data_IF_787972873550
#
_entry.id   IF_787972873550
#
_cell.length_a   1.000
_cell.length_b   1.000
_cell.length_c   1.000
_cell.angle_alpha   90.00
_cell.angle_beta   90.00
_cell.angle_gamma   90.00
#
_symmetry.space_group_name_H-M   'P 1'
#
loop_
_entity.id
_entity.type
_entity.pdbx_description
1 polymer ?
#
# COMPACT_ATOMS: atom_id res chain seq x y z
N UNK A 1 3.63 -45.57 -19.31
CA UNK A 1 4.81 -44.00 -19.24
C UNK A 1 4.00 -43.39 -17.94
N UNK A 2 4.77 -43.40 -17.00
CA UNK A 2 4.41 -43.08 -15.86
C UNK A 2 4.47 -41.12 -15.93
N UNK A 3 3.51 -40.97 -15.47
CA UNK A 3 3.41 -39.01 -15.85
C UNK A 3 4.32 -38.49 -14.55
N UNK A 4 5.37 -38.32 -14.56
CA UNK A 4 6.20 -37.47 -13.83
C UNK A 4 5.75 -35.77 -13.24
N UNK A 5 5.03 -36.38 -12.85
CA UNK A 5 4.55 -34.77 -11.84
C UNK A 5 5.94 -33.52 -11.49
N UNK A 6 5.66 -32.49 -12.28
CA UNK A 6 7.13 -31.86 -12.39
C UNK A 6 6.90 -31.06 -10.68
N UNK A 7 7.83 -30.64 -10.73
CA UNK A 7 8.43 -30.10 -9.01
C UNK A 7 7.24 -28.92 -8.70
N UNK A 8 6.72 -29.06 -7.69
CA UNK A 8 5.72 -28.32 -7.12
C UNK A 8 6.46 -27.24 -6.18
N UNK A 9 6.63 -25.81 -6.53
CA UNK A 9 7.06 -24.93 -6.00
C UNK A 9 6.24 -24.30 -4.92
N UNK A 10 6.19 -24.71 -3.75
CA UNK A 10 5.54 -24.05 -2.88
C UNK A 10 6.42 -22.64 -2.37
N UNK A 11 5.78 -21.77 -2.99
CA UNK A 11 6.36 -20.44 -2.56
C UNK A 11 5.49 -19.79 -1.15
N UNK A 12 6.45 -19.61 -0.01
CA UNK A 12 6.12 -18.91 1.28
C UNK A 12 5.52 -17.68 0.76
N UNK A 13 3.86 -17.55 1.46
CA UNK A 13 3.18 -16.49 1.46
C UNK A 13 3.90 -15.09 2.25
N UNK A 14 5.05 -15.24 2.93
CA UNK A 14 5.56 -14.61 3.86
C UNK A 14 6.71 -14.39 3.37
N UNK A 15 7.43 -13.94 2.09
CA UNK A 15 8.82 -13.76 1.70
C UNK A 15 8.76 -12.16 0.99
N UNK A 16 8.42 -11.22 2.32
CA UNK A 16 9.02 -9.98 1.86
C UNK A 16 9.99 -9.49 1.96
N UNK A 17 10.77 -8.42 1.47
CA UNK A 17 12.23 -8.42 1.56
C UNK A 17 12.72 -7.31 2.44
N UNK A 18 11.31 -6.68 3.23
CA UNK A 18 11.91 -5.65 4.03
C UNK A 18 11.80 -6.01 5.48
N UNK A 19 11.95 -4.91 6.20
CA UNK A 19 12.26 -5.59 7.90
C UNK A 19 10.67 -4.76 8.41
N UNK A 20 10.43 -5.96 8.96
CA UNK A 20 8.79 -5.87 9.75
C UNK A 20 8.80 -5.41 11.16
N UNK A 21 8.09 -4.04 11.39
CA UNK A 21 8.07 -3.12 12.71
C UNK A 21 6.93 -3.61 13.56
N UNK A 22 5.96 -4.23 12.95
CA UNK A 22 4.72 -5.18 13.07
C UNK A 22 4.35 -5.50 12.11
N UNK A 23 3.37 -6.98 12.09
CA UNK A 23 2.93 -7.61 10.69
C UNK A 23 2.18 -6.40 10.04
N UNK A 24 2.42 -6.39 8.81
CA UNK A 24 2.20 -5.94 7.67
C UNK A 24 2.40 -4.30 7.83
N UNK A 25 3.24 -4.00 8.75
CA UNK A 25 3.97 -2.79 8.56
C UNK A 25 5.50 -2.48 8.69
N UNK A 26 6.22 -2.40 6.97
CA UNK A 26 7.70 -2.42 7.28
C UNK A 26 8.22 -0.91 7.76
N UNK A 27 9.85 -0.97 8.49
CA UNK A 27 9.91 0.14 8.31
C UNK A 27 10.15 1.13 7.55
N UNK A 28 10.02 0.87 6.06
CA UNK A 28 10.01 1.69 5.04
C UNK A 28 8.13 2.41 4.74
N UNK A 29 7.45 1.61 5.30
CA UNK A 29 6.28 1.82 4.80
C UNK A 29 5.35 2.91 6.17
N UNK A 30 6.28 2.33 7.08
CA UNK A 30 6.42 3.56 8.24
C UNK A 30 6.57 5.06 7.83
N UNK A 31 7.63 5.41 7.92
CA UNK A 31 8.43 6.39 7.56
C UNK A 31 7.91 6.94 5.88
N UNK A 32 7.60 6.48 5.24
CA UNK A 32 7.28 6.93 3.86
C UNK A 32 5.56 7.46 3.66
N UNK A 33 4.96 6.50 4.82
CA UNK A 33 3.48 6.51 5.00
C UNK A 33 2.80 6.45 5.98
N UNK A 34 3.11 5.90 7.05
CA UNK A 34 2.43 6.00 8.18
C UNK A 34 2.51 7.04 9.08
N UNK A 35 3.83 7.86 8.67
CA UNK A 35 4.71 9.23 9.83
C UNK A 35 3.86 10.25 9.15
N UNK A 36 3.53 10.31 7.73
CA UNK A 36 3.32 11.67 7.40
C UNK A 36 1.65 11.63 7.76
N UNK A 37 0.93 10.65 7.92
CA UNK A 37 -0.49 10.76 8.62
C UNK A 37 -0.47 11.22 9.97
N UNK A 38 0.45 10.48 10.98
CA UNK A 38 0.22 10.84 12.32
C UNK A 38 0.73 12.66 12.31
N UNK A 39 1.77 13.33 11.38
CA UNK A 39 2.50 14.15 11.23
C UNK A 39 1.28 14.95 11.17
N UNK A 40 0.44 15.03 10.18
CA UNK A 40 -0.58 15.45 9.82
C UNK A 40 -1.89 15.65 11.40
N UNK A 41 -1.93 14.38 11.91
CA UNK A 41 -3.00 14.46 12.64
C UNK A 41 -2.74 15.64 13.84
N UNK A 42 -0.94 15.79 14.11
CA UNK A 42 -0.32 16.39 15.40
C UNK A 42 -1.27 17.64 14.69
N UNK A 43 -0.70 18.00 13.81
CA UNK A 43 -0.81 19.31 13.33
C UNK A 43 -1.78 19.94 13.50
N UNK A 44 -3.38 18.68 13.29
CA UNK A 44 -4.67 19.53 13.51
C UNK A 44 -4.77 19.59 14.79
N UNK A 45 -4.00 18.66 15.75
CA UNK A 45 -4.52 18.75 17.30
C UNK A 45 -4.08 20.41 17.65
N UNK A 46 -2.62 21.00 16.90
CA UNK A 46 -1.94 22.10 17.61
C UNK A 46 -2.69 23.30 16.76
N UNK A 47 -3.92 23.01 16.06
CA UNK A 47 -4.53 24.57 15.33
C UNK A 47 -4.93 24.95 16.73
N UNK A 48 -5.16 26.27 17.16
CA UNK A 48 -5.54 26.79 17.92
C UNK A 48 -7.60 27.36 17.65
N UNK A 49 -8.20 27.54 18.45
CA UNK A 49 -8.28 27.66 19.96
C UNK A 49 -8.16 26.34 20.73
N UNK A 50 -7.96 26.41 21.79
CA UNK A 50 -7.55 25.07 22.38
C UNK A 50 -8.49 24.95 23.82
N UNK A 51 -9.92 25.26 23.47
CA UNK A 51 -11.06 24.76 24.13
C UNK A 51 -11.62 23.26 23.92
N UNK A 52 -12.03 23.24 25.12
CA UNK A 52 -11.96 21.47 25.22
C UNK A 52 -12.65 20.71 24.03
N UNK A 53 -14.43 20.86 24.49
CA UNK A 53 -15.14 20.84 23.31
C UNK A 53 -14.17 20.66 21.91
N UNK A 54 -13.37 22.03 21.48
CA UNK A 54 -12.23 21.56 19.94
C UNK A 54 -11.85 20.99 19.96
N UNK A 55 -10.54 21.01 20.96
CA UNK A 55 -9.69 20.04 20.97
C UNK A 55 -9.93 18.33 20.76
N UNK A 56 -11.45 18.17 22.13
CA UNK A 56 -11.98 16.73 21.56
C UNK A 56 -12.06 16.43 20.02
N UNK A 57 -12.91 17.50 18.96
CA UNK A 57 -13.03 17.46 17.72
C UNK A 57 -12.03 16.93 16.92
N UNK A 58 -11.43 17.83 17.84
CA UNK A 58 -9.88 17.69 16.43
C UNK A 58 -9.29 16.29 16.62
N UNK A 59 -9.34 16.19 18.21
CA UNK A 59 -8.50 14.77 18.18
C UNK A 59 -9.44 13.45 17.68
N UNK A 60 -10.41 13.76 18.03
CA UNK A 60 -11.50 12.59 16.80
C UNK A 60 -11.11 13.12 15.60
N UNK A 61 -10.84 14.15 14.53
CA UNK A 61 -10.48 13.69 13.51
C UNK A 61 -9.18 13.22 13.31
N UNK A 62 -8.41 13.53 14.01
CA UNK A 62 -6.65 13.63 14.13
C UNK A 62 -6.72 11.46 14.39
N UNK A 63 -7.46 11.42 14.99
CA UNK A 63 -7.22 9.60 15.07
C UNK A 63 -7.84 9.11 13.42
N UNK A 64 -8.94 9.56 13.17
CA UNK A 64 -9.42 9.46 12.03
C UNK A 64 -8.48 9.31 10.42
N UNK A 65 -7.74 10.22 10.72
CA UNK A 65 -6.68 10.62 10.12
C UNK A 65 -5.70 9.84 9.91
N UNK A 66 -4.67 9.15 11.14
CA UNK A 66 -4.12 8.40 11.91
C UNK A 66 -4.69 6.94 10.90
N UNK A 67 -5.88 6.52 11.47
CA UNK A 67 -6.24 4.76 11.49
C UNK A 67 -6.61 4.95 9.69
N UNK A 68 -7.02 6.06 8.77
CA UNK A 68 -7.02 5.96 7.45
C UNK A 68 -5.13 5.75 7.43
N UNK A 69 -4.59 6.04 6.96
CA UNK A 69 -2.71 5.79 7.02
C UNK A 69 -2.45 4.47 7.64
N UNK A 70 -2.77 4.34 8.94
CA UNK A 70 -2.72 2.55 9.34
C UNK A 70 -3.15 2.10 8.38
N UNK A 71 -4.29 1.90 7.80
CA UNK A 71 -5.47 1.21 6.86
C UNK A 71 -4.90 1.15 5.58
N UNK A 72 -4.10 1.81 5.05
CA UNK A 72 -3.81 1.78 3.67
C UNK A 72 -2.43 0.69 3.82
N UNK A 73 -1.59 0.99 4.82
CA UNK A 73 -0.37 0.78 5.01
C UNK A 73 -0.52 -1.22 5.32
N UNK A 74 -1.58 -1.73 6.21
CA UNK A 74 -2.01 -2.94 6.48
C UNK A 74 -2.50 -3.32 5.18
N UNK A 75 -3.47 -2.76 4.39
CA UNK A 75 -4.18 -3.60 3.55
C UNK A 75 -3.50 -4.31 2.31
N UNK A 76 -4.33 -5.11 2.15
CA UNK A 76 -4.01 -6.34 0.82
C UNK A 76 -5.10 -6.21 -0.06
N UNK A 77 -5.55 -5.42 -1.04
CA UNK A 77 -6.68 -5.34 -1.48
C UNK A 77 -6.84 -7.15 -2.83
N UNK A 78 -5.75 -7.58 -2.95
CA UNK A 78 -6.10 -8.14 -3.66
C UNK A 78 -5.85 -9.80 -3.13
N UNK A 79 -7.37 -10.42 -2.68
CA UNK A 79 -7.65 -11.56 -1.59
C UNK A 79 -6.48 -12.62 -2.22
N UNK A 80 -6.32 -13.17 -3.21
CA UNK A 80 -5.38 -13.84 -3.68
C UNK A 80 -3.73 -14.00 -3.55
N UNK A 81 -3.29 -13.08 -3.29
CA UNK A 81 -1.90 -12.45 -3.48
C UNK A 81 -1.88 -11.51 -1.97
N UNK A 82 -1.60 -11.89 -0.73
CA UNK A 82 -1.31 -11.23 0.26
C UNK A 82 0.04 -10.67 0.43
N UNK A 83 0.68 -10.40 -0.34
CA UNK A 83 2.23 -9.77 -0.44
C UNK A 83 1.67 -8.78 -0.81
N UNK A 84 0.86 -8.00 -2.00
CA UNK A 84 0.65 -7.43 -2.51
C UNK A 84 0.02 -6.10 -1.52
N UNK A 85 0.65 -5.05 -1.21
CA UNK A 85 0.15 -4.33 -0.53
C UNK A 85 -1.12 -3.28 -1.07
N UNK A 86 -1.95 -2.30 -0.82
CA UNK A 86 -2.42 -1.05 -1.72
C UNK A 86 -1.10 0.13 -2.05
N UNK A 87 -0.52 0.31 -1.68
CA UNK A 87 1.48 0.89 -1.81
C UNK A 87 1.64 0.26 -3.39
N UNK A 88 1.86 -0.95 -2.98
CA UNK A 88 2.15 -1.27 -4.57
C UNK A 88 0.92 -1.79 -5.89
N UNK A 89 -0.41 -2.13 -5.14
CA UNK A 89 -1.58 -1.88 -6.51
C UNK A 89 -1.73 -0.38 -7.07
N UNK A 90 -1.51 0.80 -6.06
CA UNK A 90 -1.59 2.03 -6.49
C UNK A 90 -0.21 2.40 -7.70
N UNK A 91 1.06 2.15 -7.13
CA UNK A 91 2.39 1.86 -8.24
C UNK A 91 1.54 1.23 -9.67
N UNK A 92 1.29 -0.19 -9.87
CA UNK A 92 1.43 -0.60 -10.62
C UNK A 92 0.31 -0.21 -11.78
N UNK A 93 -1.11 0.62 -10.71
CA UNK A 93 -2.16 1.14 -11.59
C UNK A 93 -1.00 2.44 -12.00
N UNK A 94 -0.86 3.40 -11.59
CA UNK A 94 0.21 4.14 -12.16
C UNK A 94 1.30 4.09 -13.06
N UNK A 95 1.83 2.83 -13.00
CA UNK A 95 3.26 3.07 -13.93
C UNK A 95 2.21 2.38 -15.08
N UNK A 96 1.06 1.21 -15.14
CA UNK A 96 0.28 0.74 -16.15
C UNK A 96 -0.20 1.99 -17.41
N UNK A 97 -0.58 2.86 -16.38
CA UNK A 97 -1.34 4.13 -17.33
C UNK A 97 -0.40 4.78 -17.79
N UNK A 98 0.99 4.99 -17.07
CA UNK A 98 2.24 5.57 -18.00
C UNK A 98 2.82 5.28 -19.39
N UNK A 99 2.59 3.81 -19.42
CA UNK A 99 3.41 2.91 -19.73
C UNK A 99 2.97 3.01 -21.75
N UNK A 100 4.38 3.55 -22.00
CA UNK A 100 4.28 3.47 -23.75
C UNK A 100 3.64 2.64 -24.50
N UNK A 101 2.07 2.48 -24.52
CA UNK A 101 0.81 1.14 -25.69
C UNK A 101 1.90 1.34 -26.99
N UNK A 102 3.10 0.47 -26.93
CA UNK A 102 4.24 0.45 -27.77
C UNK A 102 3.73 -1.43 -28.93
N UNK A 103 2.54 -1.71 -28.36
CA UNK A 103 1.77 -3.24 -29.16
C UNK A 103 0.95 -3.27 -30.02
N UNK A 104 0.82 -1.86 -29.97
CA UNK A 104 -0.80 -1.70 -31.25
C UNK A 104 0.29 -1.00 -32.85
N UNK A 105 1.26 -1.60 -32.85
CA UNK A 105 1.89 -1.76 -34.52
C UNK A 105 1.39 -2.91 -34.52
N UNK A 106 0.05 -2.37 -35.66
CA UNK A 106 -0.39 -2.99 -37.06
C UNK A 106 0.34 -4.19 -37.68
N UNK A 107 0.29 -5.22 -37.82
CA UNK A 107 1.33 -5.94 -38.56
C UNK A 107 1.50 -4.89 -39.80
N UNK A 108 2.61 -4.63 -40.51
CA UNK A 108 3.09 -4.15 -41.18
C UNK A 108 2.91 -5.32 -42.33
N UNK A 109 1.78 -5.74 -43.48
CA UNK A 109 1.84 -6.51 -44.45
C UNK A 109 3.09 -6.46 -45.37
N UNK A 110 3.73 -7.68 -45.54
CA UNK A 110 4.56 -8.03 -46.22
C UNK A 110 4.67 -8.32 -47.41
N UNK A 111 4.85 -7.27 -48.50
CA UNK A 111 4.49 -7.59 -49.88
C UNK A 111 5.41 -8.77 -50.59
#
# INVERSE_FOLDING_TARGET
>A
MADKKGKEFIFPDNVESGYNLIKGVTVKTFFTVLLPFIVIGGLIIAIPPYSLVFVLIRVFIALIVVTIGFAVVVSRPIKSRENITVIHHLKFLREYNKRQKLFYISTKKKG
#
